data_IF_223124075567
#
_entry.id   IF_223124075567
#
_cell.length_a   1.000
_cell.length_b   1.000
_cell.length_c   1.000
_cell.angle_alpha   90.00
_cell.angle_beta   90.00
_cell.angle_gamma   90.00
#
_symmetry.space_group_name_H-M   'P 1'
#
loop_
_entity.id
_entity.type
_entity.pdbx_description
1 polymer ?
#
# COMPACT_ATOMS: atom_id res chain seq x y z
N UNK A 1 8.43 -3.07 13.48
CA UNK A 1 7.87 -2.04 11.94
C UNK A 1 6.08 -2.11 11.96
N UNK A 2 5.14 -1.57 12.17
CA UNK A 2 3.61 -1.70 11.94
C UNK A 2 3.25 -1.15 10.52
N UNK A 3 2.42 -1.50 9.89
CA UNK A 3 1.64 -1.48 8.58
C UNK A 3 0.91 -0.01 8.87
N UNK A 4 1.58 1.08 8.35
CA UNK A 4 1.14 2.45 7.99
C UNK A 4 -0.31 2.90 8.05
N UNK A 5 -1.29 1.80 7.60
CA UNK A 5 -2.56 1.84 7.13
C UNK A 5 -3.64 1.03 8.78
N UNK A 6 -3.60 -0.21 9.02
CA UNK A 6 -4.08 -0.61 9.83
C UNK A 6 -3.11 -1.17 11.21
N UNK A 7 -2.18 -0.27 11.37
CA UNK A 7 -1.20 -0.46 12.32
C UNK A 7 -0.50 -2.17 13.08
N UNK A 8 -0.99 -2.83 12.26
CA UNK A 8 -0.73 -4.37 12.87
C UNK A 8 1.50 -4.72 12.61
N UNK A 9 1.58 -5.67 13.00
CA UNK A 9 2.99 -5.87 13.11
C UNK A 9 3.14 -6.65 11.80
N UNK A 10 4.36 -6.22 11.95
CA UNK A 10 5.40 -7.63 10.59
C UNK A 10 5.20 -8.97 11.05
N UNK A 11 5.43 -9.04 11.86
CA UNK A 11 5.33 -10.61 12.34
C UNK A 11 3.76 -11.02 12.27
N UNK A 12 2.82 -10.50 11.58
CA UNK A 12 1.39 -11.22 11.39
C UNK A 12 1.77 -11.17 9.72
N UNK A 13 2.26 -11.14 9.24
CA UNK A 13 2.24 -11.15 7.60
C UNK A 13 3.69 -11.54 6.64
N UNK A 14 3.22 -11.74 5.58
CA UNK A 14 4.58 -12.61 5.21
C UNK A 14 5.53 -11.36 3.72
N UNK A 15 4.06 -10.49 3.93
CA UNK A 15 4.59 -9.82 2.51
C UNK A 15 4.18 -8.16 2.74
N UNK A 16 5.01 -7.53 2.58
CA UNK A 16 5.29 -5.96 3.01
C UNK A 16 5.75 -5.44 2.00
N UNK A 17 5.27 -4.10 1.95
CA UNK A 17 5.61 -2.71 0.89
C UNK A 17 5.72 -1.66 1.50
N UNK A 18 7.29 -0.92 1.04
CA UNK A 18 7.44 -0.03 1.27
C UNK A 18 7.74 1.58 0.17
N UNK A 19 7.42 2.53 -0.03
CA UNK A 19 6.81 3.36 -0.83
C UNK A 19 7.82 2.97 -2.29
N UNK A 20 8.98 2.56 -2.42
CA UNK A 20 9.66 2.68 -3.46
C UNK A 20 9.15 1.38 -3.93
N UNK A 21 8.68 0.30 -3.70
CA UNK A 21 8.52 -1.20 -4.25
C UNK A 21 7.05 -0.97 -4.84
N UNK A 22 6.33 -0.11 -4.26
CA UNK A 22 5.04 0.48 -4.78
C UNK A 22 5.47 1.13 -6.29
N UNK A 23 6.19 2.38 -6.13
CA UNK A 23 6.29 2.84 -7.21
C UNK A 23 6.93 2.33 -8.23
N UNK A 24 7.46 1.59 -8.24
CA UNK A 24 7.92 -0.10 -9.19
C UNK A 24 7.35 -0.27 -9.63
N UNK A 25 6.83 -1.06 -9.31
CA UNK A 25 5.34 -2.40 -8.91
C UNK A 25 3.99 -1.55 -9.69
N UNK A 26 3.21 -0.55 -9.14
CA UNK A 26 1.80 -0.28 -9.66
C UNK A 26 2.01 0.95 -10.39
N UNK A 27 0.74 1.23 -11.18
CA UNK A 27 0.82 2.39 -12.40
C UNK A 27 0.70 3.66 -11.50
N UNK A 28 0.69 5.13 -12.21
CA UNK A 28 0.51 6.25 -11.83
C UNK A 28 -0.93 6.72 -10.86
N UNK A 29 -2.26 5.64 -11.57
CA UNK A 29 -3.69 5.50 -11.11
C UNK A 29 -3.48 5.06 -9.57
N UNK A 30 -2.98 3.45 -9.15
CA UNK A 30 -2.58 3.69 -7.72
C UNK A 30 -1.79 4.06 -7.12
N UNK A 31 -0.96 4.99 -7.88
CA UNK A 31 0.39 5.55 -6.57
C UNK A 31 -0.60 6.83 -6.65
N UNK A 32 -1.31 7.41 -7.17
CA UNK A 32 -1.86 8.85 -6.49
C UNK A 32 -3.23 8.67 -5.87
N UNK A 33 -3.59 7.10 -5.56
CA UNK A 33 -4.33 7.33 -4.21
C UNK A 33 -3.74 8.14 -2.94
N UNK A 34 -4.52 8.10 -2.10
CA UNK A 34 -4.24 9.05 -1.29
C UNK A 34 -3.11 8.80 -0.01
N UNK A 35 -3.58 7.72 0.34
CA UNK A 35 -3.29 6.89 0.99
C UNK A 35 -2.01 6.33 0.78
N UNK A 36 -1.45 6.36 -0.73
CA UNK A 36 0.03 5.68 -1.27
C UNK A 36 0.83 6.93 -1.45
N UNK A 37 0.10 8.44 -1.65
CA UNK A 37 1.01 9.65 -1.57
C UNK A 37 1.35 9.93 -0.56
N UNK A 38 0.54 9.67 0.74
CA UNK A 38 0.77 10.09 2.17
C UNK A 38 2.09 9.37 2.93
N UNK A 39 2.20 7.89 2.27
CA UNK A 39 3.48 7.10 2.62
C UNK A 39 4.80 7.85 2.76
N UNK A 40 5.35 8.31 3.83
CA UNK A 40 7.26 7.95 3.73
C UNK A 40 7.95 6.96 3.00
N UNK A 41 8.88 7.43 2.72
CA UNK A 41 10.16 6.44 2.29
C UNK A 41 10.04 5.20 3.46
N UNK A 42 10.34 5.59 4.92
CA UNK A 42 10.09 4.50 5.88
C UNK A 42 8.89 3.69 6.26
N UNK A 43 7.69 4.20 5.76
CA UNK A 43 6.49 3.52 5.65
C UNK A 43 6.28 2.73 4.79
N UNK A 44 5.67 1.10 6.10
CA UNK A 44 5.70 0.01 5.40
C UNK A 44 4.11 -0.45 5.56
N UNK A 45 3.77 -1.10 4.32
CA UNK A 45 2.56 -1.25 4.84
C UNK A 45 2.01 -3.14 4.00
N UNK A 46 1.41 -3.51 5.04
CA UNK A 46 1.21 -5.26 4.62
C UNK A 46 0.61 -5.48 3.42
N UNK A 47 0.44 -6.73 2.65
CA UNK A 47 -0.33 -7.26 1.51
C UNK A 47 -1.70 -6.91 1.70
N UNK A 48 -2.29 -6.93 2.67
CA UNK A 48 -3.79 -6.91 2.57
C UNK A 48 -4.33 -5.68 2.14
N UNK A 49 -3.51 -4.79 2.98
CA UNK A 49 -3.57 -3.34 2.98
C UNK A 49 -3.69 -2.63 1.32
N UNK A 50 -2.38 -2.88 0.78
CA UNK A 50 -2.05 -3.08 -0.51
C UNK A 50 -3.40 -3.54 -1.75
N UNK A 51 -3.90 -4.97 -1.41
CA UNK A 51 -4.68 -5.46 -2.11
C UNK A 51 -5.99 -4.90 -1.84
N UNK A 52 -6.30 -4.14 -0.98
CA UNK A 52 -7.55 -3.32 -0.41
C UNK A 52 -7.58 -2.24 -1.43
N UNK A 53 -6.66 -1.18 -1.31
CA UNK A 53 -6.31 0.00 -2.57
C UNK A 53 -6.76 -0.60 -3.47
N UNK A 54 -5.99 -1.59 -4.08
CA UNK A 54 -5.95 -2.13 -5.35
C UNK A 54 -7.63 -2.46 -6.17
N UNK A 55 -8.27 -3.11 -4.88
CA UNK A 55 -9.51 -3.06 -5.19
C UNK A 55 -10.77 -1.93 -5.30
N UNK A 56 -10.00 -0.95 -4.73
CA UNK A 56 -10.71 0.27 -4.56
C UNK A 56 -10.58 1.16 -5.87
N UNK A 57 -9.28 1.05 -6.59
CA UNK A 57 -8.88 1.79 -7.33
C UNK A 57 -9.51 0.81 -8.35
N UNK A 58 -9.48 -0.18 -8.37
CA UNK A 58 -9.95 -0.96 -9.39
C UNK A 58 -11.67 -1.23 -9.70
N UNK A 59 -12.63 -0.45 -9.16
CA UNK A 59 -13.49 -0.07 -8.69
C UNK A 59 -14.19 1.27 -9.31
N UNK A 60 -13.25 1.56 -8.87
CA UNK A 60 -13.15 3.93 -9.09
C UNK A 60 -13.19 3.93 -10.44
N UNK A 61 -13.09 2.81 -11.71
CA UNK A 61 -12.92 2.85 -13.13
C UNK A 61 -14.02 2.36 -14.03
N UNK A 62 -15.16 1.50 -12.72
CA UNK A 62 -16.38 1.28 -13.59
C UNK A 62 -17.96 2.45 -13.15
#
# INVERSE_FOLDING_TARGET
>A
MNCFVCGKKKEDYEVWWNKIVIGITYDSEFQNNETIRNMSDKSMMCHRCIKTIEKIVEESKL
#
